data_IF_793748431304
#
_entry.id   IF_793748431304
#
_cell.length_a   1.000
_cell.length_b   1.000
_cell.length_c   1.000
_cell.angle_alpha   90.00
_cell.angle_beta   90.00
_cell.angle_gamma   90.00
#
_symmetry.space_group_name_H-M   'P 1'
#
loop_
_entity.id
_entity.type
_entity.pdbx_description
1 polymer ?
#
# COMPACT_ATOMS: atom_id res chain seq x y z
N UNK A 1 29.14 23.89 18.79
CA UNK A 1 28.06 24.22 19.69
C UNK A 1 27.28 24.93 19.65
N UNK A 2 26.09 24.42 19.33
CA UNK A 2 24.60 24.34 19.42
C UNK A 2 24.28 23.37 18.76
N UNK A 3 24.78 21.63 19.96
CA UNK A 3 23.84 20.67 19.68
C UNK A 3 21.99 20.78 20.06
N UNK A 4 21.20 20.61 19.59
CA UNK A 4 19.94 19.81 19.71
C UNK A 4 19.28 21.49 20.01
N UNK A 5 18.43 21.09 18.29
CA UNK A 5 16.64 21.88 17.77
C UNK A 5 16.43 20.19 17.08
N UNK A 6 15.56 19.86 18.04
CA UNK A 6 14.16 19.48 17.58
C UNK A 6 14.26 18.57 16.25
N UNK A 7 14.17 17.13 16.10
CA UNK A 7 13.44 16.22 16.25
C UNK A 7 11.85 16.37 16.70
N UNK A 8 11.10 17.24 16.17
CA UNK A 8 9.83 16.97 16.18
C UNK A 8 9.20 17.82 14.58
N UNK A 9 8.75 16.89 13.55
CA UNK A 9 8.48 16.91 12.96
C UNK A 9 7.85 15.49 11.56
N UNK A 10 7.86 14.26 12.48
CA UNK A 10 7.62 12.77 12.15
C UNK A 10 5.75 13.24 12.24
N UNK A 11 5.28 13.66 11.10
CA UNK A 11 4.08 13.55 10.67
C UNK A 11 4.21 12.73 9.39
N UNK A 12 4.54 11.84 9.24
CA UNK A 12 4.30 10.68 8.26
C UNK A 12 2.73 10.32 8.73
N UNK A 13 2.09 10.68 8.52
CA UNK A 13 0.40 10.08 8.33
C UNK A 13 0.34 9.23 7.37
N UNK A 14 1.43 7.80 7.65
CA UNK A 14 1.52 6.95 6.94
C UNK A 14 1.70 6.96 5.33
N UNK A 15 2.96 7.97 5.20
CA UNK A 15 3.73 7.71 4.29
C UNK A 15 2.55 8.33 2.79
N UNK A 16 1.38 8.52 2.25
CA UNK A 16 0.75 9.41 1.14
C UNK A 16 1.04 10.57 1.56
N UNK A 17 1.79 11.05 0.30
CA UNK A 17 2.20 12.28 0.05
C UNK A 17 0.94 13.10 -0.71
N UNK A 18 0.17 13.74 -0.91
CA UNK A 18 -1.13 14.56 -1.05
C UNK A 18 -0.90 15.11 -2.41
N UNK A 19 -1.15 14.91 -3.33
CA UNK A 19 -1.20 15.48 -4.69
C UNK A 19 -1.16 16.87 -5.40
N UNK A 20 -1.90 17.58 -4.53
CA UNK A 20 -2.78 18.91 -4.46
C UNK A 20 -2.08 19.77 -3.93
N UNK A 21 -1.03 20.99 -4.70
CA UNK A 21 -0.72 22.06 -4.02
C UNK A 21 -2.46 23.33 -4.35
N UNK A 22 -2.88 22.82 -3.07
CA UNK A 22 -4.05 23.64 -2.15
C UNK A 22 -3.26 24.56 -1.32
N UNK A 23 -3.36 25.96 -1.29
CA UNK A 23 -2.57 26.59 -0.03
C UNK A 23 -3.54 26.66 1.20
N UNK A 24 -4.53 25.40 0.92
CA UNK A 24 -5.53 24.77 2.01
C UNK A 24 -4.60 23.93 2.87
N UNK A 25 -4.05 23.21 1.99
CA UNK A 25 -3.44 22.32 3.25
C UNK A 25 -2.87 22.53 4.37
N UNK A 26 -1.63 23.47 4.43
CA UNK A 26 -0.93 23.55 5.71
C UNK A 26 -2.00 23.53 7.06
N UNK A 27 -3.16 23.86 6.97
CA UNK A 27 -4.30 23.92 8.08
C UNK A 27 -4.66 22.32 8.35
N UNK A 28 -4.90 21.51 7.49
CA UNK A 28 -5.53 20.07 8.12
C UNK A 28 -4.83 19.30 7.65
N UNK A 29 -3.73 18.57 8.20
CA UNK A 29 -3.27 17.43 8.18
C UNK A 29 -3.98 16.18 8.51
N UNK A 30 -5.11 16.55 9.41
CA UNK A 30 -5.97 15.63 9.96
C UNK A 30 -7.41 14.88 8.96
N UNK A 31 -7.60 15.87 8.02
CA UNK A 31 -8.47 15.06 6.71
C UNK A 31 -8.26 13.73 5.95
N UNK A 32 -6.94 13.50 5.70
CA UNK A 32 -6.24 12.23 5.50
C UNK A 32 -6.40 10.85 6.74
N UNK A 33 -6.13 11.41 8.07
CA UNK A 33 -5.94 10.49 9.01
C UNK A 33 -7.54 9.84 9.59
N UNK A 34 -8.27 10.89 9.23
CA UNK A 34 -9.87 10.47 9.50
C UNK A 34 -10.38 9.04 8.52
N UNK A 35 -9.79 9.05 7.38
CA UNK A 35 -10.26 8.03 6.04
C UNK A 35 -9.99 6.65 6.40
N UNK A 36 -8.82 6.27 6.76
CA UNK A 36 -8.04 4.78 6.99
C UNK A 36 -7.94 4.75 5.59
N UNK A 37 -7.21 5.63 4.69
CA UNK A 37 -6.86 5.38 3.62
C UNK A 37 -6.41 4.35 2.95
N UNK A 38 -5.15 3.70 3.79
CA UNK A 38 -4.96 1.88 3.71
C UNK A 38 -5.82 1.09 4.11
N UNK A 39 -6.69 0.79 4.47
CA UNK A 39 -7.84 0.24 4.59
C UNK A 39 -8.89 -0.59 3.31
N UNK A 40 -8.80 0.83 2.86
CA UNK A 40 -9.69 0.95 1.68
C UNK A 40 -8.55 0.12 0.39
N UNK A 41 -7.33 0.92 0.44
CA UNK A 41 -6.60 0.36 -0.43
C UNK A 41 -6.67 -1.47 -0.37
N UNK A 42 -6.40 -1.94 0.86
CA UNK A 42 -6.40 -3.09 0.83
C UNK A 42 -7.78 -3.92 0.25
N UNK A 43 -8.90 -3.42 0.92
CA UNK A 43 -9.99 -3.63 0.33
C UNK A 43 -10.20 -3.80 -1.05
N UNK A 44 -10.04 -2.53 -1.91
CA UNK A 44 -9.88 -2.33 -3.55
C UNK A 44 -9.01 -3.81 -4.30
N UNK A 45 -7.75 -3.54 -3.80
CA UNK A 45 -6.76 -4.67 -4.25
C UNK A 45 -7.32 -5.86 -4.54
N UNK A 46 -7.49 -6.81 -2.78
CA UNK A 46 -8.61 -7.61 -2.71
C UNK A 46 -9.46 -7.83 -4.14
N UNK A 47 -10.66 -6.60 -4.26
CA UNK A 47 -11.96 -6.80 -5.16
C UNK A 47 -10.94 -6.56 -6.54
N UNK A 48 -10.18 -5.84 -7.06
CA UNK A 48 -9.68 -5.97 -8.25
C UNK A 48 -9.17 -6.76 -8.63
N UNK A 49 -8.57 -7.36 -8.53
CA UNK A 49 -7.34 -8.66 -8.75
C UNK A 49 -8.11 -9.96 -7.95
N UNK A 50 -9.31 -10.12 -7.39
CA UNK A 50 -9.47 -11.15 -6.73
C UNK A 50 -9.32 -12.56 -7.45
N UNK A 51 -8.64 -13.72 -7.52
CA UNK A 51 -8.27 -14.76 -8.50
C UNK A 51 -7.34 -14.36 -9.10
N UNK A 52 -6.40 -13.64 -9.20
CA UNK A 52 -5.76 -13.08 -10.10
C UNK A 52 -4.02 -13.58 -9.59
N UNK A 53 -3.37 -13.55 -10.48
CA UNK A 53 -2.14 -13.43 -10.02
C UNK A 53 -1.39 -12.77 -10.86
N UNK A 54 -0.69 -11.48 -10.03
CA UNK A 54 0.03 -10.59 -10.91
C UNK A 54 1.07 -9.65 -10.10
N UNK A 55 1.95 -9.33 -10.82
CA UNK A 55 2.80 -8.42 -10.32
C UNK A 55 3.30 -7.27 -9.55
N UNK A 56 3.50 -7.07 -8.54
CA UNK A 56 3.69 -5.87 -7.87
C UNK A 56 3.60 -4.45 -8.66
N UNK A 57 4.49 -4.62 -9.67
CA UNK A 57 4.44 -3.49 -10.55
C UNK A 57 3.14 -3.46 -11.39
N UNK A 58 2.51 -4.44 -11.56
CA UNK A 58 1.30 -4.33 -12.40
C UNK A 58 0.08 -4.12 -11.47
N UNK A 59 0.38 -4.19 -9.87
CA UNK A 59 -0.77 -3.91 -9.39
C UNK A 59 -0.83 -2.42 -9.40
N UNK A 60 0.48 -1.90 -9.18
CA UNK A 60 0.93 -0.37 -8.92
C UNK A 60 0.61 0.43 -10.30
N UNK A 61 0.80 -0.22 -11.60
CA UNK A 61 0.72 0.37 -12.71
C UNK A 61 -1.11 0.38 -12.88
N UNK A 62 -1.59 -0.54 -12.56
CA UNK A 62 -3.20 -0.85 -13.17
C UNK A 62 -3.96 0.21 -12.33
N UNK A 63 -3.68 -0.08 -10.83
CA UNK A 63 -4.54 0.39 -9.90
C UNK A 63 -4.46 1.82 -9.39
N UNK A 64 -2.70 2.16 -9.49
CA UNK A 64 -2.95 3.98 -9.02
C UNK A 64 -2.71 4.98 -10.27
N UNK A 65 -2.94 4.92 -11.26
CA UNK A 65 -3.81 5.40 -12.26
C UNK A 65 -4.92 6.89 -11.37
N UNK A 66 -6.44 6.18 -10.65
CA UNK A 66 -7.08 6.90 -10.02
C UNK A 66 -6.88 7.04 -9.06
N UNK A 67 -5.71 6.68 -7.95
CA UNK A 67 -5.78 6.52 -6.58
C UNK A 67 -3.92 7.82 -6.12
N UNK A 68 -4.63 8.26 -5.21
CA UNK A 68 -3.10 8.99 -4.15
C UNK A 68 -2.12 8.15 -3.86
N UNK A 69 -1.64 6.81 -4.03
CA UNK A 69 -1.14 5.65 -3.20
C UNK A 69 0.19 5.86 -4.02
N UNK A 70 1.55 5.56 -2.98
CA UNK A 70 2.40 5.94 -3.94
C UNK A 70 2.99 3.88 -3.88
N UNK A 71 3.75 3.87 -4.44
CA UNK A 71 4.35 2.75 -4.55
C UNK A 71 4.83 1.75 -3.10
N UNK A 72 5.09 2.65 -1.91
CA UNK A 72 5.59 2.42 -0.76
C UNK A 72 4.23 1.60 -0.03
N UNK A 73 3.09 2.42 -0.16
CA UNK A 73 1.94 1.87 0.09
C UNK A 73 1.23 0.45 -0.05
N UNK A 74 1.39 0.25 -1.44
CA UNK A 74 0.80 -0.99 -2.27
C UNK A 74 1.72 -2.19 -1.35
N UNK A 75 3.36 -1.65 -1.65
CA UNK A 75 4.55 -2.76 -0.86
C UNK A 75 4.00 -3.16 0.81
N UNK A 76 3.67 -2.01 1.75
CA UNK A 76 3.29 -2.13 2.75
C UNK A 76 1.79 -3.11 2.98
N UNK A 77 0.82 -2.68 2.49
CA UNK A 77 -0.46 -2.95 2.06
C UNK A 77 -0.18 -4.84 1.58
N UNK A 78 0.43 -5.16 1.19
CA UNK A 78 0.72 -6.47 0.62
C UNK A 78 1.50 -6.71 1.67
N UNK A 79 2.42 -6.45 2.12
CA UNK A 79 2.93 -7.50 3.44
C UNK A 79 2.38 -7.53 4.12
N UNK A 80 1.10 -6.59 4.85
CA UNK A 80 0.54 -6.69 5.86
C UNK A 80 -0.57 -7.94 4.99
N UNK A 81 -1.33 -7.72 4.14
CA UNK A 81 -2.06 -9.11 3.48
C UNK A 81 -1.62 -10.27 3.11
N UNK A 82 -0.07 -10.38 3.25
CA UNK A 82 0.18 -11.47 3.38
C UNK A 82 0.89 -12.60 4.93
N UNK A 83 1.39 -11.46 5.56
CA UNK A 83 0.96 -11.29 7.34
C UNK A 83 -0.17 -11.96 7.58
N UNK A 84 -1.28 -11.22 7.21
CA UNK A 84 -2.62 -12.12 7.24
C UNK A 84 -3.30 -12.91 7.10
N UNK A 85 -2.38 -13.99 5.93
CA UNK A 85 -2.45 -15.01 4.82
C UNK A 85 -4.03 -14.51 4.23
N UNK A 86 -3.93 -13.42 4.04
CA UNK A 86 -5.10 -12.88 2.35
C UNK A 86 -4.70 -13.23 1.06
N UNK A 87 -3.21 -12.95 1.23
CA UNK A 87 -2.54 -12.96 -0.05
C UNK A 87 -1.41 -13.32 -0.01
N UNK A 88 -0.72 -14.08 -1.11
CA UNK A 88 0.32 -15.49 -1.40
C UNK A 88 1.50 -15.14 -1.70
N UNK A 89 2.68 -13.92 -1.92
CA UNK A 89 3.67 -13.79 -2.76
C UNK A 89 4.72 -14.64 -2.72
N UNK A 90 4.71 -15.04 -4.28
CA UNK A 90 5.64 -16.15 -4.69
C UNK A 90 6.25 -15.06 -5.73
N UNK A 91 7.90 -15.98 -5.62
CA UNK A 91 8.97 -15.52 -6.61
C UNK A 91 8.99 -16.59 -7.62
N UNK A 92 9.31 -15.69 -9.29
CA UNK A 92 9.90 -16.65 -10.57
C UNK A 92 11.35 -16.68 -10.13
N UNK A 93 11.78 -16.10 -9.92
CA UNK A 93 13.60 -16.36 -9.84
C UNK A 93 14.30 -16.61 -8.44
N UNK A 94 13.99 -17.33 -8.33
CA UNK A 94 14.40 -18.37 -6.64
C UNK A 94 14.16 -17.70 -5.17
N UNK A 95 14.61 -18.05 -4.27
CA UNK A 95 15.00 -17.75 -3.17
C UNK A 95 14.57 -16.14 -2.52
N UNK A 96 13.27 -15.81 -1.74
CA UNK A 96 13.05 -14.62 -1.49
C UNK A 96 14.13 -14.32 -0.43
N UNK A 97 14.72 -13.04 0.27
CA UNK A 97 15.03 -12.54 1.22
C UNK A 97 13.72 -12.04 1.96
N UNK A 98 13.31 -12.58 3.53
CA UNK A 98 12.36 -12.48 4.02
C UNK A 98 12.33 -11.20 4.27
N UNK A 99 10.97 -10.57 4.34
CA UNK A 99 10.87 -8.68 4.18
C UNK A 99 10.46 -7.58 2.82
N UNK A 100 11.16 -8.14 2.20
CA UNK A 100 11.47 -7.40 0.68
C UNK A 100 10.12 -8.20 -0.11
N UNK A 101 9.54 -7.25 -0.86
CA UNK A 101 8.25 -7.25 -1.69
C UNK A 101 8.93 -6.30 -2.98
N UNK A 102 9.92 -6.85 -3.61
CA UNK A 102 10.11 -6.41 -4.90
C UNK A 102 9.37 -6.47 -6.23
N UNK A 103 9.28 -5.87 -7.15
CA UNK A 103 8.48 -5.16 -8.33
C UNK A 103 8.06 -6.09 -9.05
N UNK A 104 9.14 -7.17 -9.36
CA UNK A 104 8.87 -8.27 -10.03
C UNK A 104 8.54 -9.41 -9.25
N UNK A 105 7.71 -9.87 -8.10
CA UNK A 105 7.43 -10.65 -7.37
C UNK A 105 6.08 -10.73 -7.88
N UNK A 106 5.17 -11.78 -7.68
CA UNK A 106 3.89 -12.03 -8.06
C UNK A 106 3.39 -12.21 -6.92
N UNK A 107 2.22 -11.68 -6.92
CA UNK A 107 0.90 -11.78 -6.09
C UNK A 107 -0.28 -12.37 -5.95
N UNK A 108 -0.40 -13.39 -5.66
CA UNK A 108 -1.65 -14.41 -5.79
C UNK A 108 -2.63 -13.82 -5.00
N UNK A 109 -3.55 -13.53 -5.20
CA UNK A 109 -4.91 -12.78 -4.60
C UNK A 109 -6.15 -14.55 -4.90
N UNK A 110 -6.67 -14.16 -3.23
CA UNK A 110 -7.54 -15.49 -2.85
C UNK A 110 -8.64 -14.82 -4.27
N UNK A 111 -9.30 -16.25 -4.53
CA UNK A 111 -10.74 -15.71 -5.22
C UNK A 111 -11.58 -15.36 -4.90
N UNK A 112 -12.02 -14.15 -5.61
CA UNK A 112 -13.48 -13.84 -4.68
C UNK A 112 -14.41 -14.93 -4.40
N UNK A 113 -14.35 -15.34 -2.52
CA UNK A 113 -14.93 -16.17 -2.63
C UNK A 113 -16.84 -15.75 -2.85
N UNK A 114 -17.41 -15.60 -3.59
CA UNK A 114 -19.00 -15.73 -3.86
C UNK A 114 -19.37 -16.56 -2.33
N UNK A 115 -19.81 -16.41 -1.49
CA UNK A 115 -20.87 -16.41 -0.82
C UNK A 115 -21.52 -17.92 -0.62
N UNK A 116 -20.33 -18.29 -0.19
CA UNK A 116 -21.58 -20.23 -0.42
C UNK A 116 -21.55 -20.53 1.25
N UNK A 117 -22.88 -19.42 1.30
CA UNK A 117 -23.85 -20.16 2.28
C UNK A 117 -25.17 -19.09 2.34
#
# INVERSE_FOLDING_TARGET
MKDIMAKESSTEDQGVPSLTYSPADWSMPLLFSLQRPLDQLRASLLKDFAGQEVSVADVFERHSVDTPYVMKNYKDTLKQLEADGRVSVRSLKGTRPKGTLADHLLVRFPASSGDGQ
#
